data_IF_976339178553
#
_entry.id   IF_976339178553
#
_cell.length_a   1.000
_cell.length_b   1.000
_cell.length_c   1.000
_cell.angle_alpha   90.00
_cell.angle_beta   90.00
_cell.angle_gamma   90.00
#
_symmetry.space_group_name_H-M   'P 1'
#
loop_
_entity.id
_entity.type
_entity.pdbx_description
1 polymer ?
#
# COMPACT_ATOMS: atom_id res chain seq x y z
N UNK A 1 4.34 2.79 -8.92
CA UNK A 1 4.75 1.25 -8.03
C UNK A 1 6.21 1.47 -9.05
N UNK A 2 6.90 1.22 -9.79
CA UNK A 2 7.85 1.94 -10.88
C UNK A 2 8.41 3.24 -10.48
N UNK A 3 7.86 3.96 -10.69
CA UNK A 3 8.46 5.89 -10.08
C UNK A 3 8.90 5.79 -8.85
N UNK A 4 7.92 5.38 -7.85
CA UNK A 4 8.15 5.04 -6.83
C UNK A 4 9.40 4.67 -5.95
N UNK A 5 9.27 2.95 -6.77
CA UNK A 5 10.85 2.45 -6.26
C UNK A 5 11.52 3.34 -7.17
N UNK A 6 11.88 3.78 -7.81
CA UNK A 6 12.41 4.42 -8.09
C UNK A 6 13.05 5.59 -7.66
N UNK A 7 12.44 6.86 -7.39
CA UNK A 7 12.13 7.63 -6.30
C UNK A 7 13.21 7.10 -5.24
N UNK A 8 13.08 6.09 -4.84
CA UNK A 8 13.77 5.68 -3.64
C UNK A 8 14.93 5.24 -3.77
N UNK A 9 15.27 4.15 -5.33
CA UNK A 9 16.54 3.98 -5.22
C UNK A 9 17.08 5.10 -5.92
N UNK A 10 16.92 6.23 -5.99
CA UNK A 10 17.15 7.87 -6.51
C UNK A 10 18.17 8.31 -4.98
N UNK A 11 17.38 7.89 -4.03
CA UNK A 11 17.40 8.96 -2.85
C UNK A 11 18.46 8.02 -1.61
N UNK A 12 18.57 6.83 -2.41
CA UNK A 12 19.49 5.31 -1.65
C UNK A 12 20.58 5.90 -2.58
N UNK A 13 20.89 5.98 -3.52
CA UNK A 13 21.79 6.10 -4.57
C UNK A 13 22.52 7.56 -3.87
N UNK A 14 21.72 8.68 -4.02
CA UNK A 14 22.14 9.58 -3.73
C UNK A 14 22.63 10.09 -2.01
N UNK A 15 21.77 9.44 -1.12
CA UNK A 15 22.37 9.29 0.29
C UNK A 15 23.93 8.91 0.42
N UNK A 16 24.02 7.69 -0.83
CA UNK A 16 25.29 6.88 -0.79
C UNK A 16 26.19 7.99 -1.67
N UNK A 17 25.98 8.12 -2.64
CA UNK A 17 26.88 9.45 -2.88
C UNK A 17 27.51 10.59 -1.89
N UNK A 18 26.32 11.23 -1.31
CA UNK A 18 26.41 12.29 -0.45
C UNK A 18 27.64 11.97 0.72
N UNK A 19 27.45 10.19 1.38
CA UNK A 19 28.53 9.43 1.88
C UNK A 19 29.63 9.40 1.12
N UNK A 20 30.33 9.10 0.37
CA UNK A 20 30.93 9.28 -0.03
C UNK A 20 31.53 10.10 -0.29
N UNK A 21 31.15 11.35 -1.04
CA UNK A 21 31.83 12.98 -0.85
C UNK A 21 32.24 13.23 0.56
N UNK A 22 31.33 12.84 1.57
CA UNK A 22 32.05 13.29 2.71
C UNK A 22 33.12 12.59 3.30
N UNK A 23 33.38 11.51 3.16
CA UNK A 23 34.27 10.22 3.31
C UNK A 23 36.01 10.79 2.42
N UNK A 24 35.58 11.68 1.12
CA UNK A 24 36.57 11.50 0.92
C UNK A 24 37.21 13.54 0.83
N UNK A 25 36.03 14.17 0.86
CA UNK A 25 35.79 15.52 1.15
C UNK A 25 37.07 15.83 3.02
N UNK A 26 36.56 15.61 4.21
CA UNK A 26 36.65 15.29 5.17
C UNK A 26 37.76 14.42 6.04
N UNK A 27 37.77 12.83 5.32
CA UNK A 27 38.94 12.05 5.71
C UNK A 27 39.86 11.60 5.28
N UNK A 28 40.17 11.74 4.05
CA UNK A 28 41.22 11.38 3.09
C UNK A 28 41.60 11.72 2.04
N UNK A 29 41.75 13.30 1.21
CA UNK A 29 42.41 13.79 0.47
C UNK A 29 43.84 13.04 -0.46
N UNK A 30 44.16 11.93 -0.06
CA UNK A 30 45.69 11.78 -0.83
C UNK A 30 45.44 10.38 -1.17
N UNK A 31 44.61 9.67 -0.60
CA UNK A 31 44.52 8.49 -1.26
C UNK A 31 43.69 8.24 -2.90
N UNK A 32 44.33 6.88 -3.47
CA UNK A 32 43.99 6.91 -4.70
C UNK A 32 42.28 6.19 -4.99
N UNK A 33 42.00 6.74 -6.13
CA UNK A 33 40.43 6.18 -5.91
C UNK A 33 39.96 5.31 -5.68
N UNK A 34 40.87 4.29 -5.66
CA UNK A 34 40.35 2.76 -5.81
C UNK A 34 40.18 2.10 -4.45
N UNK A 35 41.53 2.52 -3.72
CA UNK A 35 41.74 2.51 -2.07
C UNK A 35 40.17 3.05 -0.95
N UNK A 36 40.19 4.37 -1.64
CA UNK A 36 39.05 4.85 -1.10
C UNK A 36 37.83 4.20 -1.14
N UNK A 37 37.43 3.78 -2.49
CA UNK A 37 36.43 2.67 -2.83
C UNK A 37 36.10 1.78 -1.80
N UNK A 38 37.26 0.93 -1.57
CA UNK A 38 37.61 -0.40 -1.16
C UNK A 38 36.90 -0.15 0.39
N UNK A 39 37.85 0.86 1.10
CA UNK A 39 37.43 1.33 2.16
C UNK A 39 36.15 1.71 2.85
N UNK A 40 35.12 2.06 1.65
CA UNK A 40 33.81 2.04 2.00
C UNK A 40 33.20 1.82 1.96
N UNK A 41 33.41 0.85 0.85
CA UNK A 41 32.96 -0.47 0.85
C UNK A 41 32.56 -1.57 1.69
N UNK A 42 33.83 -1.31 2.63
CA UNK A 42 34.44 -2.64 3.97
C UNK A 42 33.39 -1.95 5.20
N UNK A 43 33.79 -0.30 5.17
CA UNK A 43 33.19 0.02 6.24
C UNK A 43 31.58 0.16 6.59
N UNK A 44 30.95 0.79 5.16
CA UNK A 44 29.63 0.64 5.21
C UNK A 44 28.68 -0.81 4.71
N UNK A 45 29.70 -1.34 4.33
CA UNK A 45 29.48 -3.01 4.42
C UNK A 45 27.78 -3.52 4.98
N UNK A 46 27.62 -3.28 6.31
CA UNK A 46 26.47 -3.44 7.67
C UNK A 46 25.56 -2.62 6.69
N UNK A 47 25.36 -1.24 6.23
CA UNK A 47 24.63 -0.52 5.99
C UNK A 47 24.19 -0.99 4.78
N UNK A 48 24.70 -1.65 4.30
CA UNK A 48 24.28 -1.74 2.58
C UNK A 48 23.59 -2.96 2.40
N UNK A 49 24.20 -3.90 3.34
CA UNK A 49 23.26 -5.16 3.32
C UNK A 49 22.11 -5.34 4.55
N UNK A 50 21.77 -4.39 4.98
CA UNK A 50 20.82 -3.93 6.08
C UNK A 50 19.59 -3.22 4.91
N UNK A 51 20.20 -2.32 3.99
CA UNK A 51 19.48 -1.62 2.76
C UNK A 51 19.15 -2.75 1.93
N UNK A 52 19.74 -3.52 1.81
CA UNK A 52 19.40 -4.79 0.65
C UNK A 52 18.65 -5.52 1.35
N UNK A 53 18.54 -5.98 2.45
CA UNK A 53 17.57 -6.53 3.06
C UNK A 53 15.96 -5.76 3.35
N UNK A 54 16.36 -4.42 3.45
CA UNK A 54 14.90 -3.86 3.19
C UNK A 54 13.79 -3.83 2.33
N UNK A 55 14.72 -3.56 1.29
CA UNK A 55 14.06 -3.38 -0.15
C UNK A 55 12.97 -4.89 0.14
N UNK A 56 13.12 -6.09 0.09
CA UNK A 56 11.73 -6.96 -0.39
C UNK A 56 10.73 -6.85 0.65
N UNK A 57 11.72 -6.61 2.45
CA UNK A 57 10.32 -6.37 3.08
C UNK A 57 9.34 -5.35 2.75
N UNK A 58 9.48 -4.19 2.65
CA UNK A 58 8.97 -2.74 1.99
C UNK A 58 8.16 -3.27 0.76
N UNK A 59 8.61 -3.64 -0.18
CA UNK A 59 7.82 -4.31 -1.21
C UNK A 59 6.92 -4.73 -0.90
N UNK A 60 7.10 -6.03 0.16
CA UNK A 60 5.83 -6.74 0.13
C UNK A 60 5.14 -5.69 1.44
N UNK A 61 5.61 -5.25 2.02
CA UNK A 61 4.26 -4.20 2.64
C UNK A 61 3.35 -3.23 1.98
N UNK A 62 4.63 -2.45 0.85
CA UNK A 62 3.35 -1.68 0.14
C UNK A 62 2.45 -2.35 -1.10
N UNK A 63 2.97 -3.74 -0.96
CA UNK A 63 1.99 -4.49 -1.78
C UNK A 63 0.61 -4.71 -1.66
N UNK A 64 0.89 -5.30 0.32
CA UNK A 64 0.14 -5.75 0.95
C UNK A 64 -1.09 -4.23 1.16
N UNK A 65 -0.21 -3.36 1.63
CA UNK A 65 -0.93 -1.72 1.58
C UNK A 65 -1.97 -1.84 0.40
N UNK A 66 -1.20 -1.75 -0.97
CA UNK A 66 -1.72 -1.64 -2.37
C UNK A 66 -2.79 -2.45 -2.73
N UNK A 67 -3.00 -4.08 -2.36
CA UNK A 67 -3.88 -4.56 -2.75
C UNK A 67 -5.25 -4.31 -1.33
N UNK A 68 -4.69 -4.09 -0.58
CA UNK A 68 -6.03 -4.09 0.33
C UNK A 68 -6.79 -2.73 0.08
N UNK A 69 -6.45 -2.40 -0.45
CA UNK A 69 -7.16 -0.94 -1.74
C UNK A 69 -7.94 -1.32 -2.49
N UNK A 70 -7.05 -2.02 -3.48
CA UNK A 70 -7.20 -2.23 -4.47
C UNK A 70 -8.60 -2.82 -4.83
N UNK A 71 -9.12 -3.90 -4.08
CA UNK A 71 -10.36 -4.88 -3.77
C UNK A 71 -11.78 -3.91 -3.60
N UNK A 72 -11.91 -2.92 -2.24
CA UNK A 72 -12.87 -2.37 -2.34
C UNK A 72 -12.75 -0.94 -3.44
N UNK A 73 -11.71 -0.49 -3.81
CA UNK A 73 -12.06 0.51 -4.75
C UNK A 73 -12.49 -0.33 -6.35
N UNK A 74 -11.87 -1.46 -6.61
CA UNK A 74 -12.72 -2.24 -8.10
C UNK A 74 -14.05 -2.15 -7.95
N UNK A 75 -14.49 -2.53 -6.64
CA UNK A 75 -15.92 -3.18 -6.10
C UNK A 75 -17.10 -1.67 -6.59
N UNK A 76 -16.47 -0.86 -5.48
CA UNK A 76 -16.86 0.72 -5.84
C UNK A 76 -17.31 1.23 -7.14
N UNK A 77 -16.00 1.23 -7.88
CA UNK A 77 -16.08 1.65 -9.34
C UNK A 77 -16.88 0.59 -10.63
N UNK A 78 -16.81 -0.75 -9.95
CA UNK A 78 -18.18 -1.47 -10.97
C UNK A 78 -19.83 -0.68 -10.13
N UNK A 79 -19.83 -0.86 -9.50
CA UNK A 79 -21.12 -0.50 -9.15
C UNK A 79 -21.34 0.66 -9.34
N UNK A 80 -20.75 1.90 -9.07
CA UNK A 80 -20.78 3.05 -9.90
C UNK A 80 -21.35 3.26 -11.17
N UNK A 81 -20.50 2.07 -12.07
CA UNK A 81 -21.07 1.98 -13.52
C UNK A 81 -21.92 1.51 -13.68
N UNK A 82 -22.43 0.35 -12.84
CA UNK A 82 -23.95 -0.02 -13.12
C UNK A 82 -25.05 1.20 -12.76
N UNK A 83 -24.65 1.95 -12.12
CA UNK A 83 -25.63 2.78 -11.49
C UNK A 83 -25.76 4.12 -12.60
N UNK A 84 -24.67 4.15 -12.87
CA UNK A 84 -24.39 5.12 -14.25
C UNK A 84 -25.10 4.53 -15.79
N UNK A 85 -25.02 3.80 -15.84
CA UNK A 85 -25.64 2.76 -16.72
C UNK A 85 -27.24 2.57 -16.22
N UNK A 86 -27.76 3.00 -14.75
CA UNK A 86 -29.38 2.56 -14.86
C UNK A 86 -29.66 1.19 -14.27
N UNK A 87 -29.13 0.23 -14.21
CA UNK A 87 -28.33 -1.02 -13.98
C UNK A 87 -28.96 -0.82 -12.65
N UNK A 88 -29.43 -2.07 -11.84
CA UNK A 88 -29.76 -2.32 -10.22
C UNK A 88 -28.04 -2.47 -9.75
N UNK A 89 -28.07 -1.83 -8.77
CA UNK A 89 -26.48 -1.80 -7.93
C UNK A 89 -26.59 -3.13 -6.76
N UNK A 90 -25.87 -3.17 -6.45
CA UNK A 90 -25.70 -4.10 -5.13
C UNK A 90 -25.38 -3.73 -3.93
N UNK A 91 -25.82 -4.26 -2.88
CA UNK A 91 -25.30 -3.27 -1.62
C UNK A 91 -24.20 -3.56 -1.73
N UNK A 92 -23.14 -2.40 -1.55
CA UNK A 92 -21.25 -2.53 -0.62
C UNK A 92 -21.49 -2.97 0.40
N UNK A 93 -20.71 -4.08 1.23
CA UNK A 93 -20.02 -3.79 2.34
C UNK A 93 -18.93 -4.38 2.40
N UNK A 94 -17.96 -3.45 3.29
CA UNK A 94 -16.82 -3.41 3.40
C UNK A 94 -16.51 -4.13 4.47
N UNK A 95 -15.46 -4.97 4.77
CA UNK A 95 -15.39 -5.38 5.95
C UNK A 95 -13.71 -4.95 6.48
N UNK A 96 -13.04 -4.01 6.02
CA UNK A 96 -11.91 -3.57 5.89
C UNK A 96 -12.40 -1.99 6.08
N UNK A 97 -11.64 -1.56 7.96
CA UNK A 97 -11.37 0.15 8.04
C UNK A 97 -12.25 0.04 7.98
N UNK A 98 -12.29 1.58 9.08
CA UNK A 98 -13.65 2.32 9.36
C UNK A 98 -14.36 3.34 7.87
N UNK A 99 -12.67 3.85 7.62
CA UNK A 99 -13.31 4.61 6.18
C UNK A 99 -14.09 3.62 4.67
N UNK A 100 -14.18 2.72 5.00
CA UNK A 100 -14.48 2.01 3.53
C UNK A 100 -16.04 1.89 3.95
N UNK A 101 -15.90 1.35 5.23
CA UNK A 101 -17.57 1.34 5.43
C UNK A 101 -17.96 2.59 5.80
N UNK A 102 -17.54 3.61 5.89
CA UNK A 102 -18.58 4.99 5.56
C UNK A 102 -18.70 5.06 4.38
N UNK A 103 -17.99 4.61 3.28
CA UNK A 103 -17.94 5.07 1.54
C UNK A 103 -19.42 4.29 1.29
N UNK A 104 -18.81 3.12 1.95
CA UNK A 104 -19.99 1.72 1.28
C UNK A 104 -21.61 2.50 1.87
N UNK A 105 -21.91 3.00 3.18
CA UNK A 105 -23.23 3.54 3.73
C UNK A 105 -23.03 4.85 3.25
N UNK A 106 -22.51 5.08 2.58
CA UNK A 106 -23.21 6.80 1.36
C UNK A 106 -23.32 6.09 0.30
N UNK A 107 -22.81 5.59 -0.35
CA UNK A 107 -23.01 4.87 -1.77
C UNK A 107 -24.52 3.88 -1.92
N UNK A 108 -24.86 3.16 -0.47
CA UNK A 108 -25.52 2.08 -0.40
C UNK A 108 -26.69 3.19 0.11
N UNK A 109 -26.88 4.68 0.74
CA UNK A 109 -27.55 5.29 1.08
C UNK A 109 -27.87 6.38 -0.17
N UNK A 110 -26.73 6.16 -0.91
CA UNK A 110 -27.37 7.08 -2.29
C UNK A 110 -28.46 6.29 -3.20
N UNK A 111 -27.62 4.89 -3.33
CA UNK A 111 -28.47 3.74 -4.50
C UNK A 111 -29.86 3.52 -3.40
N UNK A 112 -30.11 3.63 -2.65
CA UNK A 112 -31.73 3.30 -2.08
C UNK A 112 -32.57 4.65 -2.23
N UNK A 113 -32.02 6.06 -2.26
CA UNK A 113 -32.77 7.15 -2.77
C UNK A 113 -33.05 7.42 -4.06
N UNK A 114 -32.03 6.50 -4.88
CA UNK A 114 -32.30 6.79 -6.80
C UNK A 114 -33.21 5.63 -7.10
N UNK A 115 -34.09 4.63 -5.90
CA UNK A 115 -34.20 3.46 -6.32
C UNK A 115 -33.60 2.72 -7.31
N UNK A 116 -32.31 2.63 -7.54
CA UNK A 116 -31.05 1.80 -8.06
C UNK A 116 -30.74 0.49 -6.94
N UNK A 117 -31.22 0.50 -5.91
CA UNK A 117 -30.77 -0.78 -4.64
C UNK A 117 -31.44 -1.93 -5.28
N UNK A 118 -30.87 -3.11 -6.07
CA UNK A 118 -31.06 -4.31 -6.07
C UNK A 118 -31.66 -5.01 -4.68
N UNK A 119 -32.98 -5.31 -4.02
CA UNK A 119 -33.69 -5.73 -3.49
C UNK A 119 -33.06 -7.11 -2.96
N UNK A 120 -32.03 -7.97 -3.43
CA UNK A 120 -31.51 -9.30 -3.28
C UNK A 120 -30.66 -9.29 -2.28
N UNK A 121 -31.13 -9.57 -0.75
CA UNK A 121 -31.20 -10.37 0.41
C UNK A 121 -30.16 -9.19 1.42
N UNK A 122 -30.95 -9.26 2.12
CA UNK A 122 -30.81 -9.49 3.73
C UNK A 122 -31.15 -11.12 4.00
N UNK A 123 -29.58 -11.48 3.75
CA UNK A 123 -29.68 -13.04 4.88
C UNK A 123 -27.86 -13.14 5.38
N UNK A 124 -27.68 -13.38 6.20
CA UNK A 124 -25.88 -13.88 6.78
C UNK A 124 -26.14 -12.62 7.67
N UNK A 125 -26.46 -12.27 8.95
CA UNK A 125 -26.33 -12.42 10.26
C UNK A 125 -26.93 -12.46 11.57
N UNK A 126 -27.69 -12.88 11.06
CA UNK A 126 -28.86 -13.62 12.41
C UNK A 126 -28.32 -15.34 12.64
N UNK A 127 -27.21 -15.69 13.18
CA UNK A 127 -27.01 -17.29 13.89
C UNK A 127 -26.29 -17.44 14.65
N UNK A 128 -25.73 -15.88 15.35
CA UNK A 128 -25.24 -16.18 16.36
C UNK A 128 -25.20 -16.13 17.58
N UNK A 129 -26.56 -15.67 17.97
CA UNK A 129 -27.21 -15.82 19.45
C UNK A 129 -28.45 -16.93 19.84
N UNK A 130 -28.45 -17.54 19.59
CA UNK A 130 -29.52 -18.91 20.25
C UNK A 130 -28.81 -19.89 20.10
N UNK A 131 -27.88 -20.57 21.32
CA UNK A 131 -28.39 -21.75 21.90
C UNK A 131 -27.19 -21.82 22.85
N UNK A 132 -26.67 -21.69 24.33
CA UNK A 132 -26.45 -22.29 25.07
C UNK A 132 -27.11 -22.32 26.46
N UNK A 133 -28.10 -22.44 26.37
CA UNK A 133 -28.58 -23.06 28.19
C UNK A 133 -29.44 -24.42 27.94
N UNK A 134 -28.77 -25.35 28.10
CA UNK A 134 -29.62 -26.63 28.82
C UNK A 134 -28.51 -27.36 29.62
#
# INVERSE_FOLDING_TARGET
MKKIALHWIVLFVCNSVALLLWLRLFEQPDLSWQHSFEDCVRRFLPFFLISIALIPAFVLDTLKLTNRFAGPIMRLRTEILNAAEGRPVKRLSFRTNDFWKDVADSFNSMAQRTGLLSDAETTDDETSSSSTNA
#
